data_IF_699172555066
#
_entry.id   IF_699172555066
#
_cell.length_a   1.000
_cell.length_b   1.000
_cell.length_c   1.000
_cell.angle_alpha   90.00
_cell.angle_beta   90.00
_cell.angle_gamma   90.00
#
_symmetry.space_group_name_H-M   'P 1'
#
loop_
_entity.id
_entity.type
_entity.pdbx_description
1 polymer ?
#
# COMPACT_ATOMS: atom_id res chain seq x y z
N UNK A 1 14.95 27.67 -1.90
CA UNK A 1 13.46 27.11 -1.15
C UNK A 1 13.97 26.00 -0.02
N UNK A 2 14.53 26.48 1.12
CA UNK A 2 14.92 25.42 2.28
C UNK A 2 13.82 24.48 2.43
N UNK A 3 14.33 23.33 2.19
CA UNK A 3 13.70 22.41 2.19
C UNK A 3 13.76 21.57 3.65
N UNK A 4 13.62 22.50 4.75
CA UNK A 4 13.59 21.56 6.17
C UNK A 4 12.36 21.83 7.01
N UNK A 5 11.07 22.15 6.37
CA UNK A 5 9.91 22.11 7.24
C UNK A 5 8.96 21.19 6.43
N UNK A 6 8.90 20.55 5.58
CA UNK A 6 8.24 19.79 4.77
C UNK A 6 7.65 18.61 5.30
N UNK A 7 6.65 18.47 6.00
CA UNK A 7 6.19 16.83 6.59
C UNK A 7 6.91 15.97 5.66
N UNK A 8 7.22 14.74 6.16
CA UNK A 8 7.95 13.98 5.25
C UNK A 8 7.07 13.43 4.10
N UNK A 9 5.82 13.30 4.17
CA UNK A 9 4.28 13.00 3.46
C UNK A 9 4.70 13.69 2.52
N UNK A 10 4.76 15.31 2.24
CA UNK A 10 4.80 16.51 1.58
C UNK A 10 5.62 16.45 0.74
N UNK A 11 6.96 16.04 1.08
CA UNK A 11 8.16 15.41 0.44
C UNK A 11 7.89 14.49 -0.57
N UNK A 12 7.47 13.16 -0.36
CA UNK A 12 6.76 12.20 -1.41
C UNK A 12 5.59 13.06 -2.51
N UNK A 13 4.88 13.78 -1.89
CA UNK A 13 4.03 14.49 -3.51
C UNK A 13 4.77 15.36 -4.16
N UNK A 14 5.67 16.33 -3.52
CA UNK A 14 6.55 17.34 -3.92
C UNK A 14 7.38 16.18 -5.10
N UNK A 15 8.05 14.96 -4.77
CA UNK A 15 8.93 14.51 -5.48
C UNK A 15 8.08 13.88 -7.25
N UNK A 16 6.88 13.33 -6.45
CA UNK A 16 6.24 12.78 -7.61
C UNK A 16 5.60 14.35 -8.91
N UNK A 17 4.99 15.11 -8.00
CA UNK A 17 5.18 16.10 -8.78
C UNK A 17 6.54 16.52 -9.80
N UNK A 18 7.58 16.53 -9.21
CA UNK A 18 8.72 16.94 -9.47
C UNK A 18 9.28 15.88 -11.08
N UNK A 19 9.10 14.91 -10.77
CA UNK A 19 9.11 13.60 -12.00
C UNK A 19 8.03 13.75 -13.14
N UNK A 20 6.74 14.38 -12.85
CA UNK A 20 5.65 14.35 -13.85
C UNK A 20 6.35 15.61 -14.31
N UNK A 21 6.31 16.64 -13.63
CA UNK A 21 6.51 18.22 -14.06
C UNK A 21 8.01 18.45 -15.06
N UNK A 22 8.64 17.97 -14.89
CA UNK A 22 10.13 17.70 -16.03
C UNK A 22 10.30 16.35 -16.79
N UNK A 23 8.95 15.97 -16.96
CA UNK A 23 8.84 14.81 -18.19
C UNK A 23 9.87 13.80 -18.12
N UNK A 24 10.38 12.96 -16.36
CA UNK A 24 11.28 12.22 -16.11
C UNK A 24 10.22 10.91 -16.01
N UNK A 25 8.49 10.98 -15.66
CA UNK A 25 7.66 10.54 -15.66
C UNK A 25 6.76 10.37 -16.65
N UNK A 26 6.34 9.56 -17.24
CA UNK A 26 5.81 9.81 -18.48
C UNK A 26 4.69 8.33 -18.72
N UNK A 27 3.91 8.29 -19.46
CA UNK A 27 2.86 7.28 -19.93
C UNK A 27 4.33 5.74 -20.61
N UNK A 28 5.19 6.31 -21.08
CA UNK A 28 6.05 5.20 -21.51
C UNK A 28 7.10 5.11 -20.24
N UNK A 29 6.87 5.22 -19.22
CA UNK A 29 7.85 4.90 -18.24
C UNK A 29 7.34 4.10 -17.45
N UNK A 30 8.08 3.29 -16.34
CA UNK A 30 7.40 2.66 -15.36
C UNK A 30 7.59 3.20 -13.93
N UNK A 31 6.93 3.65 -13.19
CA UNK A 31 7.41 3.96 -11.64
C UNK A 31 7.10 2.95 -11.13
N UNK A 32 8.57 2.53 -10.33
CA UNK A 32 7.93 1.35 -9.00
C UNK A 32 8.53 2.26 -8.07
N UNK A 33 7.56 1.70 -6.80
CA UNK A 33 8.05 2.54 -5.64
C UNK A 33 7.32 1.55 -4.06
N UNK A 34 8.70 1.47 -3.53
CA UNK A 34 8.51 0.74 -2.58
C UNK A 34 7.89 1.57 -1.17
N UNK A 35 7.31 1.18 -0.42
CA UNK A 35 6.84 1.43 0.63
C UNK A 35 5.49 3.25 0.42
N UNK A 36 4.94 3.39 -0.34
CA UNK A 36 4.50 4.64 -0.69
C UNK A 36 3.69 4.71 0.39
N UNK A 37 3.17 4.64 1.32
CA UNK A 37 2.92 4.64 2.70
C UNK A 37 3.68 5.33 3.66
N UNK A 38 4.78 5.01 3.52
CA UNK A 38 5.58 5.60 4.83
C UNK A 38 5.91 7.14 5.01
N UNK A 39 5.65 7.01 6.32
CA UNK A 39 5.85 8.50 7.06
C UNK A 39 4.33 9.03 6.32
N UNK A 40 3.33 8.63 5.84
CA UNK A 40 2.02 9.21 5.81
C UNK A 40 0.66 9.13 6.44
N UNK A 41 0.06 10.07 6.96
CA UNK A 41 -0.96 9.99 7.66
C UNK A 41 -1.79 9.09 6.61
N UNK A 42 -3.16 8.82 7.34
CA UNK A 42 -4.29 8.37 6.61
C UNK A 42 -5.09 9.17 5.71
N UNK A 43 -5.43 10.38 6.13
CA UNK A 43 -5.86 11.15 4.87
C UNK A 43 -4.77 11.50 3.75
N UNK A 44 -3.69 11.78 3.94
CA UNK A 44 -2.63 12.06 3.37
C UNK A 44 -2.31 10.41 2.21
N UNK A 45 -2.43 9.35 2.60
CA UNK A 45 -2.54 7.98 2.29
C UNK A 45 -4.05 8.23 1.22
N UNK A 46 -5.06 8.34 1.59
CA UNK A 46 -6.34 8.53 0.64
C UNK A 46 -5.87 9.41 -0.76
N UNK A 47 -5.30 10.79 -0.43
CA UNK A 47 -5.21 11.36 -1.51
C UNK A 47 -3.73 10.71 -2.57
N UNK A 48 -2.89 10.46 -1.62
CA UNK A 48 -1.94 9.42 -2.72
C UNK A 48 -2.46 8.41 -3.18
N UNK A 49 -3.58 7.54 -2.85
CA UNK A 49 -3.91 6.55 -3.65
C UNK A 49 -4.88 7.16 -4.92
N UNK A 50 -5.57 8.56 -4.26
CA UNK A 50 -5.98 8.79 -5.72
C UNK A 50 -5.47 9.23 -7.13
N UNK A 51 -4.09 10.24 -6.58
CA UNK A 51 -3.23 10.07 -7.27
C UNK A 51 -2.76 9.15 -8.22
N UNK A 52 -2.24 8.21 -7.63
CA UNK A 52 -1.64 6.92 -8.33
C UNK A 52 -3.07 6.40 -9.01
N UNK A 53 -4.24 6.83 -8.45
CA UNK A 53 -4.94 5.67 -9.82
C UNK A 53 -5.25 6.74 -10.66
N UNK A 54 -5.55 8.10 -10.79
CA UNK A 54 -5.65 8.86 -12.16
C UNK A 54 -4.53 8.62 -12.57
N UNK A 55 -3.21 8.67 -12.39
CA UNK A 55 -2.13 8.51 -13.17
C UNK A 55 -2.13 7.35 -13.85
N UNK A 56 -2.59 6.11 -13.20
CA UNK A 56 -3.01 4.71 -14.05
C UNK A 56 -3.71 4.57 -15.05
N UNK A 57 -5.40 5.54 -14.56
CA UNK A 57 -6.06 5.75 -15.78
C UNK A 57 -5.47 6.13 -17.15
N UNK A 58 -4.59 7.05 -16.53
CA UNK A 58 -3.93 7.90 -17.69
C UNK A 58 -2.97 6.80 -18.40
N UNK A 59 -2.59 5.94 -18.37
CA UNK A 59 -1.99 5.02 -18.80
C UNK A 59 -0.22 4.95 -18.58
N UNK A 60 -0.39 5.57 -17.55
CA UNK A 60 1.26 5.47 -16.53
C UNK A 60 1.16 4.01 -16.34
N UNK A 61 2.59 3.31 -16.38
CA UNK A 61 2.59 1.99 -15.50
C UNK A 61 3.26 2.47 -13.77
N UNK A 62 2.26 1.57 -13.07
CA UNK A 62 3.01 2.01 -11.46
C UNK A 62 2.74 0.46 -11.07
N UNK A 63 3.84 0.04 -10.07
CA UNK A 63 4.25 -0.65 -9.62
C UNK A 63 4.73 -0.65 -8.00
N UNK A 64 3.71 -1.14 -7.15
CA UNK A 64 4.03 -1.08 -6.13
C UNK A 64 4.73 -2.12 -4.92
N UNK A 65 5.42 -1.79 -3.99
CA UNK A 65 5.29 -2.89 -3.11
C UNK A 65 4.72 -1.91 -1.51
N UNK A 66 4.02 -2.89 -1.17
CA UNK A 66 3.66 -2.18 0.03
C UNK A 66 2.92 -3.52 0.99
N UNK A 67 3.23 -2.95 1.99
CA UNK A 67 2.60 -3.46 3.72
C UNK A 67 1.30 -2.81 4.01
N UNK A 68 0.40 -2.31 3.59
CA UNK A 68 -0.07 -1.26 4.16
C UNK A 68 -1.68 -1.81 3.59
N UNK A 69 -2.21 -2.55 4.20
CA UNK A 69 -3.91 -2.95 4.30
C UNK A 69 -4.49 -1.70 4.17
N UNK A 70 -4.21 -0.72 4.34
CA UNK A 70 -5.76 0.32 4.06
C UNK A 70 -5.09 0.70 2.74
N UNK A 71 -4.01 1.23 2.13
CA UNK A 71 -3.63 1.61 0.85
C UNK A 71 -4.25 0.32 0.02
N UNK A 72 -3.81 -0.79 0.02
CA UNK A 72 -4.56 -1.64 -0.82
C UNK A 72 -6.21 -1.51 -0.89
N UNK A 73 -7.28 -1.64 0.43
CA UNK A 73 -8.13 -1.13 0.65
C UNK A 73 -8.78 0.16 -0.27
N UNK A 74 -7.83 1.56 0.23
CA UNK A 74 -8.13 2.01 -0.88
C UNK A 74 -8.19 2.04 -2.27
N UNK A 75 -6.55 1.51 -2.59
CA UNK A 75 -7.13 0.97 -4.48
C UNK A 75 -7.99 0.58 -4.96
N UNK A 76 -8.26 -0.27 -3.94
CA UNK A 76 -9.75 -1.58 -4.23
C UNK A 76 -11.27 -1.27 -4.34
N UNK A 77 -11.25 0.07 -3.28
CA UNK A 77 -12.57 0.91 -3.25
C UNK A 77 -12.60 1.88 -4.70
N UNK A 78 -11.42 2.46 -4.97
CA UNK A 78 -11.23 3.48 -6.30
C UNK A 78 -11.25 2.42 -7.48
N UNK A 79 -11.05 1.21 -7.79
CA UNK A 79 -11.22 0.43 -8.65
C UNK A 79 -12.71 0.19 -8.76
N UNK A 80 -13.50 0.15 -7.53
CA UNK A 80 -15.13 -0.20 -7.71
C UNK A 80 -15.92 0.87 -8.07
N UNK A 81 -15.54 2.07 -8.20
CA UNK A 81 -16.03 3.50 -7.86
C UNK A 81 -15.75 3.57 -9.55
N UNK A 82 -14.70 3.52 -9.77
CA UNK A 82 -14.36 3.95 -11.33
C UNK A 82 -13.48 2.72 -11.92
N UNK A 83 -13.20 2.26 -13.09
CA UNK A 83 -12.49 1.39 -13.81
C UNK A 83 -11.31 2.03 -13.67
N UNK A 84 -10.19 0.72 -13.09
CA UNK A 84 -9.18 1.26 -12.39
C UNK A 84 -7.89 -0.46 -13.41
N UNK A 85 -7.20 -0.67 -13.72
CA UNK A 85 -6.88 -2.05 -14.40
C UNK A 85 -5.54 -2.06 -12.98
N UNK A 86 -5.98 -2.52 -12.05
CA UNK A 86 -5.23 -3.34 -10.87
C UNK A 86 -4.98 -4.63 -10.69
N UNK A 87 -3.88 -4.72 -10.66
CA UNK A 87 -3.61 -6.54 -10.10
C UNK A 87 -2.79 -6.48 -9.29
N UNK A 88 -3.43 -7.20 -8.09
CA UNK A 88 -2.94 -7.80 -6.75
C UNK A 88 -1.57 -8.64 -7.40
N UNK A 89 -0.67 -8.86 -6.33
CA UNK A 89 0.40 -9.75 -6.10
C UNK A 89 0.79 -10.26 -4.57
N UNK A 90 0.19 -11.78 -4.43
CA UNK A 90 0.85 -11.93 -3.23
C UNK A 90 2.00 -12.79 -2.81
N UNK A 91 2.60 -12.73 -2.23
CA UNK A 91 4.31 -13.58 -2.19
C UNK A 91 4.13 -14.28 -0.86
N UNK A 92 4.41 -15.74 -0.92
CA UNK A 92 4.13 -16.48 0.21
C UNK A 92 5.00 -17.24 -0.01
N UNK A 93 5.76 -18.43 1.68
CA UNK A 93 6.44 -19.84 1.17
C UNK A 93 5.96 -20.61 0.88
N UNK A 94 6.26 -21.75 -0.37
CA UNK A 94 5.37 -22.58 -0.65
C UNK A 94 5.83 -23.71 0.69
N UNK A 95 5.06 -25.10 0.16
CA UNK A 95 5.23 -26.34 1.23
C UNK A 95 6.84 -26.51 1.39
N UNK A 96 7.58 -26.17 0.08
CA UNK A 96 9.02 -26.83 -0.17
C UNK A 96 9.88 -25.47 0.11
N UNK A 97 9.29 -24.77 0.47
CA UNK A 97 10.29 -23.38 1.19
C UNK A 97 10.98 -22.49 0.15
N UNK A 98 9.97 -22.69 -0.83
CA UNK A 98 10.59 -21.57 -2.14
C UNK A 98 9.58 -20.85 -2.01
N UNK A 99 9.90 -19.35 -2.67
CA UNK A 99 8.89 -18.38 -2.94
C UNK A 99 7.79 -18.72 -4.08
N UNK A 100 6.31 -18.81 -3.61
CA UNK A 100 5.74 -18.23 -4.52
C UNK A 100 4.39 -17.52 -4.80
N UNK A 101 3.62 -17.25 -6.09
CA UNK A 101 3.13 -15.71 -6.38
C UNK A 101 1.82 -16.22 -6.62
N UNK A 102 1.21 -15.47 -5.67
CA UNK A 102 -0.57 -15.29 -6.44
C UNK A 102 -0.89 -14.18 -7.03
N UNK A 103 -1.35 -14.22 -8.00
CA UNK A 103 -2.30 -12.82 -8.95
C UNK A 103 -3.29 -12.95 -8.92
N UNK A 104 -3.92 -11.63 -8.56
CA UNK A 104 -5.48 -11.53 -8.85
C UNK A 104 -5.69 -9.98 -9.30
N UNK A 105 -6.97 -10.32 -10.07
CA UNK A 105 -7.21 -8.43 -10.41
C UNK A 105 -8.46 -7.99 -9.12
N UNK A 106 -8.66 -8.93 -8.04
CA UNK A 106 -9.94 -8.50 -7.35
C UNK A 106 -8.88 -8.96 -5.85
N UNK A 107 -8.91 -7.60 -4.80
CA UNK A 107 -8.26 -7.63 -3.75
C UNK A 107 -8.71 -8.36 -2.92
N UNK A 108 -9.88 -8.67 -2.64
CA UNK A 108 -10.75 -9.48 -1.82
C UNK A 108 -10.91 -11.36 -1.93
N UNK A 109 -10.15 -11.35 -3.17
CA UNK A 109 -9.48 -12.76 -3.74
C UNK A 109 -8.07 -13.27 -3.22
N UNK A 110 -7.24 -12.28 -3.19
CA UNK A 110 -6.15 -12.35 -2.37
C UNK A 110 -5.79 -13.06 -1.10
N UNK A 111 -5.67 -14.30 -1.28
CA UNK A 111 -5.53 -15.64 0.00
C UNK A 111 -4.19 -14.94 1.04
N UNK A 112 -3.09 -15.15 0.49
CA UNK A 112 -1.79 -14.74 0.78
C UNK A 112 -1.23 -12.92 1.17
N UNK A 113 -1.62 -12.80 1.78
CA UNK A 113 -1.53 -10.81 2.21
C UNK A 113 -0.57 -10.76 3.78
N UNK A 114 0.68 -11.18 3.55
CA UNK A 114 1.34 -10.85 4.58
C UNK A 114 1.38 -9.77 5.85
N UNK A 115 1.02 -8.49 5.02
CA UNK A 115 0.28 -7.46 5.84
C UNK A 115 -1.06 -8.03 6.74
N UNK A 116 -1.76 -8.71 6.22
CA UNK A 116 -3.10 -9.29 6.89
C UNK A 116 -2.61 -10.13 8.21
N UNK A 117 -1.37 -11.12 7.55
CA UNK A 117 -1.40 -12.46 8.68
C UNK A 117 -0.52 -11.44 10.13
N UNK A 118 -0.01 -10.73 9.73
CA UNK A 118 0.74 -9.81 10.61
C UNK A 118 -0.25 -9.12 11.50
N UNK A 119 -0.99 -8.29 11.11
CA UNK A 119 -1.85 -8.03 11.79
C UNK A 119 -3.14 -9.01 12.54
N UNK A 120 -3.15 -9.69 12.12
CA UNK A 120 -3.71 -10.91 12.82
C UNK A 120 -3.26 -11.55 13.94
N UNK A 121 -2.00 -11.92 13.77
CA UNK A 121 -1.21 -12.23 14.90
C UNK A 121 -0.79 -11.08 15.91
N UNK A 122 -0.68 -10.16 15.60
CA UNK A 122 -0.96 -9.13 16.94
C UNK A 122 -1.92 -8.91 17.49
N UNK A 123 -3.53 -9.22 17.13
CA UNK A 123 -4.70 -9.07 17.30
C UNK A 123 -4.39 -10.30 18.27
N UNK A 124 -3.82 -11.80 18.21
CA UNK A 124 -4.02 -12.47 19.07
C UNK A 124 -3.15 -12.63 20.70
N UNK A 125 -1.91 -11.87 19.92
CA UNK A 125 -1.45 -11.32 21.05
C UNK A 125 -1.98 -10.44 22.43
N UNK A 126 -2.36 -9.53 21.27
CA UNK A 126 -2.90 -8.52 22.12
C UNK A 126 -3.94 -8.72 23.23
N UNK A 127 -5.10 -9.77 22.67
CA UNK A 127 -5.88 -10.52 23.42
C UNK A 127 -5.48 -11.60 24.46
N UNK A 128 -4.28 -12.19 24.22
CA UNK A 128 -3.61 -12.84 24.99
C UNK A 128 -3.51 -11.73 26.37
N UNK A 129 -3.11 -10.75 26.33
CA UNK A 129 -2.39 -10.04 26.86
C UNK A 129 -3.54 -8.90 28.45
N UNK A 130 -4.35 -9.07 27.46
CA UNK A 130 -5.60 -8.41 27.77
C UNK A 130 -5.60 -9.45 28.99
N UNK A 131 -6.65 -10.20 28.18
CA UNK A 131 -6.82 -11.85 29.14
C UNK A 131 -5.92 -12.07 30.63
N UNK A 132 -4.44 -11.72 30.59
CA UNK A 132 -3.83 -11.89 31.55
C UNK A 132 -3.70 -10.39 32.91
N UNK A 133 -3.99 -9.54 31.99
CA UNK A 133 -4.16 -8.43 32.88
C UNK A 133 -5.61 -8.25 34.19
N UNK A 134 -6.20 -8.86 33.43
CA UNK A 134 -7.77 -9.43 33.77
C UNK A 134 -7.97 -10.31 34.80
N UNK A 135 -6.68 -11.19 34.56
CA UNK A 135 -6.53 -12.62 35.55
C UNK A 135 -5.67 -12.24 36.60
N UNK A 136 -5.10 -11.16 36.77
CA UNK A 136 -4.02 -10.46 37.87
C UNK A 136 -4.87 -9.92 39.15
N UNK A 137 -5.92 -9.48 38.13
CA UNK A 137 -6.29 -8.27 39.23
C UNK A 137 -7.62 -8.94 40.46
N UNK A 138 -7.57 -10.45 39.97
CA UNK A 138 -8.82 -11.21 41.30
C UNK A 138 -7.73 -11.85 42.37
#
# INVERSE_FOLDING_TARGET
MEMNMVAEGMRKFATLYKLLANGTLTPETTLFWDEPEANLNPALLKEMAAVLAELARAGFQIILATHSLFLMKELHILSQKQPLPVRYFGLYTGENGGTQVETTDNFMQLQHVAALDAELAQTFDFEDALDQDYAGDS
#
